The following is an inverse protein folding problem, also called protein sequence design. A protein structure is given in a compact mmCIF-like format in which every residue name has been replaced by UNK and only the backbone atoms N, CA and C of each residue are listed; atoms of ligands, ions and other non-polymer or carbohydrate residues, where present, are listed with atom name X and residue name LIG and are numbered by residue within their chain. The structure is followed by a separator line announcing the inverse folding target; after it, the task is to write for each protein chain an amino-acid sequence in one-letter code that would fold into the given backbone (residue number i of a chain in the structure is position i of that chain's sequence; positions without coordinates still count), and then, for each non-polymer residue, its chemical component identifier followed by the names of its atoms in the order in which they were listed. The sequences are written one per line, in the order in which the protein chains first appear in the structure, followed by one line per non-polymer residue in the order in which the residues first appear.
data_IF_019522448391
#
_entry.id   IF_019522448391
#
_cell.length_a   1.000
_cell.length_b   1.000
_cell.length_c   1.000
_cell.angle_alpha   90.00
_cell.angle_beta   90.00
_cell.angle_gamma   90.00
#
_symmetry.space_group_name_H-M   'P 1'
#
loop_
_entity.id
_entity.type
_entity.pdbx_description
1 polymer ?
#
# COMPACT_ATOMS: atom_id res chain seq x y z
N UNK A 1 -9.77 -9.64 -13.29
CA UNK A 1 -9.64 -8.04 -13.62
C UNK A 1 -8.74 -6.87 -13.52
N UNK A 2 -8.31 -5.70 -14.16
CA UNK A 2 -7.09 -5.30 -13.92
C UNK A 2 -7.57 -4.22 -13.17
N UNK A 3 -6.68 -3.91 -11.98
CA UNK A 3 -7.15 -3.12 -11.15
C UNK A 3 -5.46 -2.48 -10.49
N UNK A 4 -5.80 -1.64 -9.35
CA UNK A 4 -4.69 -0.82 -8.49
C UNK A 4 -5.58 -0.23 -7.27
N UNK A 5 -4.95 -0.76 -6.18
CA UNK A 5 -4.94 -0.64 -5.02
C UNK A 5 -4.51 0.54 -4.11
N UNK A 6 -3.66 0.96 -5.09
CA UNK A 6 -2.97 1.64 -3.89
C UNK A 6 -2.74 3.13 -5.37
N UNK A 7 -3.41 3.90 -4.59
CA UNK A 7 -2.99 5.57 -5.57
C UNK A 7 -3.34 7.19 -4.50
N UNK A 8 -2.70 7.64 -5.13
CA UNK A 8 -2.33 9.43 -4.48
C UNK A 8 -2.75 10.42 -5.44
N UNK A 9 -2.84 11.66 -4.90
CA UNK A 9 -3.16 13.00 -5.67
C UNK A 9 -2.82 14.01 -4.92
N UNK A 10 -2.35 15.03 -6.29
CA UNK A 10 -2.09 16.32 -5.60
C UNK A 10 -2.62 17.51 -5.02
N UNK A 11 -3.91 16.61 -5.10
CA UNK A 11 -4.96 17.74 -4.66
C UNK A 11 -4.85 17.34 -3.24
N UNK A 12 -4.57 16.05 -2.53
CA UNK A 12 -4.58 15.78 -1.00
C UNK A 12 -3.22 15.41 -0.53
N UNK A 13 -2.41 15.34 -1.41
CA UNK A 13 -0.83 14.78 -0.95
C UNK A 13 -0.16 15.96 -1.23
N UNK A 14 0.88 16.49 -1.10
CA UNK A 14 1.95 17.33 -0.87
C UNK A 14 3.53 16.62 -2.26
N UNK A 15 3.05 15.62 -1.81
CA UNK A 15 4.13 15.07 -3.58
C UNK A 15 3.51 14.48 -4.42
N UNK A 16 2.43 14.65 -4.47
CA UNK A 16 1.82 14.11 -5.76
C UNK A 16 1.06 15.11 -6.84
N UNK A 17 0.29 14.59 -7.70
CA UNK A 17 0.31 15.63 -8.59
C UNK A 17 -1.18 15.58 -9.04
N UNK A 18 -2.03 16.17 -9.82
CA UNK A 18 -3.25 16.56 -10.15
C UNK A 18 -4.26 15.96 -9.51
N UNK A 19 -5.63 16.19 -9.65
CA UNK A 19 -6.59 15.96 -9.07
C UNK A 19 -7.22 14.53 -8.98
N UNK A 20 -8.10 13.82 -7.60
CA UNK A 20 -8.60 12.76 -7.84
C UNK A 20 -9.23 12.76 -8.54
N UNK A 21 -9.66 12.79 -9.50
CA UNK A 21 -10.80 12.83 -10.60
C UNK A 21 -9.79 12.37 -11.89
N UNK A 22 -8.82 13.51 -11.99
CA UNK A 22 -8.16 13.33 -12.90
C UNK A 22 -7.21 11.81 -12.76
N UNK A 23 -6.99 11.56 -12.21
CA UNK A 23 -6.55 10.18 -11.94
C UNK A 23 -7.60 9.07 -12.38
N UNK A 24 -8.49 9.02 -11.98
CA UNK A 24 -9.57 8.11 -12.10
C UNK A 24 -10.29 7.98 -13.68
N UNK A 25 -10.19 9.36 -14.08
CA UNK A 25 -10.15 9.61 -15.38
C UNK A 25 -9.58 8.93 -16.49
N UNK A 26 -8.03 9.28 -15.84
CA UNK A 26 -6.80 8.47 -16.58
C UNK A 26 -6.49 7.05 -16.41
N UNK A 27 -7.23 6.39 -15.37
CA UNK A 27 -7.89 5.07 -14.96
C UNK A 27 -8.65 4.47 -16.14
N UNK A 28 -9.82 5.26 -15.98
CA UNK A 28 -10.71 4.56 -17.19
C UNK A 28 -10.53 4.64 -18.63
N UNK A 29 -9.39 5.55 -18.79
CA UNK A 29 -8.74 5.44 -20.71
C UNK A 29 -7.76 4.41 -20.41
N UNK A 30 -7.19 3.85 -19.52
CA UNK A 30 -6.24 2.94 -19.78
C UNK A 30 -7.03 1.59 -19.79
N UNK A 31 -8.43 1.65 -19.45
CA UNK A 31 -9.10 0.13 -19.17
C UNK A 31 -9.13 -0.73 -18.19
N UNK A 32 -8.87 0.33 -16.82
CA UNK A 32 -8.94 0.10 -15.40
C UNK A 32 -10.22 -0.14 -15.35
N UNK A 33 -10.77 -1.19 -14.44
CA UNK A 33 -12.09 -1.74 -13.78
C UNK A 33 -12.87 -1.46 -12.32
N UNK A 34 -11.23 -1.40 -11.97
CA UNK A 34 -11.20 -1.61 -10.21
C UNK A 34 -10.35 -0.07 -10.52
N UNK A 35 -10.63 1.20 -9.54
CA UNK A 35 -9.34 1.60 -9.58
C UNK A 35 -9.34 2.51 -7.99
N UNK A 36 -8.51 2.22 -7.08
CA UNK A 36 -9.02 2.33 -5.57
C UNK A 36 -8.19 3.36 -5.02
N UNK A 37 -8.70 4.74 -4.20
CA UNK A 37 -8.06 5.55 -3.57
C UNK A 37 -8.04 5.56 -2.56
N UNK A 38 -6.12 5.60 -2.31
CA UNK A 38 -5.84 5.14 -0.13
C UNK A 38 -4.73 6.68 -0.22
N UNK A 39 -4.96 7.88 -0.23
CA UNK A 39 -4.42 8.84 0.47
C UNK A 39 -3.84 8.80 1.66
N UNK A 40 -2.10 9.21 1.95
CA UNK A 40 -1.47 9.48 3.17
C UNK A 40 -2.61 9.57 4.44
N UNK A 41 -2.89 8.87 5.61
CA UNK A 41 -3.26 9.52 6.78
C UNK A 41 -2.84 11.05 7.18
N UNK A 42 -3.38 11.81 7.84
CA UNK A 42 -2.51 12.60 8.31
C UNK A 42 -1.37 12.40 9.54
N UNK A 43 -0.66 13.26 9.80
CA UNK A 43 -0.16 13.21 10.83
C UNK A 43 -0.27 13.72 12.18
N UNK A 44 -0.11 13.35 13.59
CA UNK A 44 -0.31 13.71 14.67
C UNK A 44 0.24 14.65 15.16
N UNK A 45 1.57 15.08 15.15
CA UNK A 45 2.50 15.91 15.90
C UNK A 45 3.62 16.91 14.96
N UNK A 46 3.97 17.59 15.20
CA UNK A 46 4.61 18.62 14.05
C UNK A 46 5.87 18.00 13.69
N UNK A 47 6.13 17.10 15.09
CA UNK A 47 7.93 16.81 14.98
C UNK A 47 7.96 15.34 13.72
N UNK A 48 6.59 14.84 13.63
CA UNK A 48 5.92 13.43 12.22
C UNK A 48 6.41 14.40 11.10
N UNK A 49 6.10 15.80 10.40
CA UNK A 49 5.83 16.21 9.55
C UNK A 49 6.85 15.97 8.53
N UNK A 50 6.72 15.59 7.19
CA UNK A 50 8.11 15.91 6.00
C UNK A 50 8.43 16.93 5.79
N UNK A 51 9.41 16.53 5.32
CA UNK A 51 10.23 18.20 4.75
C UNK A 51 9.52 18.87 4.17
N UNK A 52 8.96 18.17 3.14
CA UNK A 52 7.93 19.29 1.87
C UNK A 52 7.08 20.08 2.73
N UNK A 53 6.60 19.48 4.43
CA UNK A 53 5.06 19.56 4.43
C UNK A 53 5.86 20.78 5.50
N UNK A 54 7.05 21.00 6.12
CA UNK A 54 7.72 22.18 6.75
C UNK A 54 7.79 23.07 5.73
N UNK A 55 8.41 22.60 4.98
CA UNK A 55 8.93 23.39 4.00
C UNK A 55 7.64 24.87 3.44
N UNK A 56 6.21 23.83 2.98
CA UNK A 56 4.71 24.04 2.88
C UNK A 56 4.26 25.00 4.04
N UNK A 57 4.97 25.03 4.65
CA UNK A 57 4.32 25.15 6.32
C UNK A 57 3.01 24.84 6.81
N UNK A 58 2.59 23.87 6.23
CA UNK A 58 1.57 22.52 6.75
C UNK A 58 1.75 22.68 8.10
N UNK A 59 0.14 22.55 8.90
CA UNK A 59 0.25 21.74 10.27
C UNK A 59 -0.29 20.32 10.26
N UNK A 60 -0.32 19.73 11.03
CA UNK A 60 -1.15 18.71 11.62
C UNK A 60 -2.68 18.83 11.58
N UNK A 61 -3.07 20.10 11.87
CA UNK A 61 -4.84 20.17 11.53
C UNK A 61 -5.00 20.66 10.31
N UNK A 62 -4.31 21.24 9.48
CA UNK A 62 -4.00 21.51 7.65
C UNK A 62 -4.16 20.01 7.42
N UNK A 63 -3.57 18.76 7.99
CA UNK A 63 -3.41 17.51 7.43
C UNK A 63 -4.40 17.48 7.68
N UNK A 64 -5.33 17.47 9.12
CA UNK A 64 -6.70 16.32 9.26
C UNK A 64 -8.00 17.53 8.09
N UNK A 65 -8.01 18.27 7.76
CA UNK A 65 -8.51 18.86 7.05
C UNK A 65 -8.17 18.41 5.52
N UNK A 66 -7.46 18.40 5.44
CA UNK A 66 -6.96 18.20 3.73
C UNK A 66 -7.54 16.39 3.80
N UNK A 67 -7.27 15.79 5.41
CA UNK A 67 -8.07 14.32 4.35
C UNK A 67 -9.85 14.18 5.18
N UNK A 68 -10.06 15.02 5.48
CA UNK A 68 -11.58 15.63 5.91
C UNK A 68 -11.96 15.29 4.48
N UNK A 69 -11.52 16.25 3.65
CA UNK A 69 -11.74 16.77 2.55
C UNK A 69 -12.08 15.90 1.64
N UNK A 70 -10.57 14.91 1.59
CA UNK A 70 -10.51 13.92 0.54
C UNK A 70 -11.15 12.73 1.03
N UNK A 71 -12.06 12.25 1.78
CA UNK A 71 -12.72 11.78 1.87
C UNK A 71 -14.33 12.08 1.53
N UNK A 72 -14.32 13.02 1.46
CA UNK A 72 -15.54 13.80 1.08
C UNK A 72 -15.41 13.86 -0.24
N UNK A 73 -14.62 14.39 -1.01
CA UNK A 73 -14.44 14.17 -2.46
C UNK A 73 -14.26 12.87 -3.03
N UNK A 74 -13.55 11.68 -2.14
CA UNK A 74 -13.20 10.45 -3.05
C UNK A 74 -14.47 9.40 -2.85
N UNK A 75 -15.84 10.00 -1.62
CA UNK A 75 -16.84 9.39 -1.72
C UNK A 75 -18.12 10.09 -3.12
N UNK A 76 -17.97 11.61 -3.07
CA UNK A 76 -18.98 11.70 -4.39
C UNK A 76 -18.31 11.77 -5.85
N UNK A 77 -16.81 11.07 -5.80
CA UNK A 77 -16.29 10.34 -7.05
C UNK A 77 -16.66 8.76 -6.84
N UNK A 78 -16.80 7.83 -6.12
CA UNK A 78 -17.45 6.96 -5.94
C UNK A 78 -18.70 6.31 -6.16
N UNK A 79 -19.08 7.90 -6.18
CA UNK A 79 -21.05 7.02 -6.63
C UNK A 79 -20.50 8.06 -8.27
N UNK A 80 -20.14 8.70 -8.12
CA UNK A 80 -20.05 9.27 -10.11
C UNK A 80 -19.39 7.79 -11.17
N UNK A 81 -18.45 7.36 -10.66
CA UNK A 81 -17.44 6.32 -11.10
C UNK A 81 -17.81 4.46 -11.16
N UNK A 82 -18.86 4.54 -10.35
CA UNK A 82 -19.46 3.37 -10.52
C UNK A 82 -20.92 3.03 -11.45
N UNK A 83 -21.15 4.56 -11.87
CA UNK A 83 -22.26 4.96 -12.76
C UNK A 83 -21.54 4.68 -14.47
N UNK A 84 -19.94 5.23 -14.16
CA UNK A 84 -19.21 4.68 -15.11
C UNK A 84 -18.79 3.37 -15.71
N UNK A 85 -18.95 2.61 -15.07
CA UNK A 85 -18.61 1.40 -15.01
C UNK A 85 -16.83 1.02 -14.29
N UNK A 86 -16.42 1.79 -13.52
CA UNK A 86 -15.47 1.91 -12.85
C UNK A 86 -15.29 1.79 -11.53
N UNK A 87 -14.86 0.77 -10.85
CA UNK A 87 -15.36 0.00 -9.63
C UNK A 87 -14.47 1.07 -8.45
N UNK A 88 -14.54 2.19 -7.50
CA UNK A 88 -13.99 3.13 -7.26
C UNK A 88 -14.18 2.40 -5.61
N UNK A 89 -12.92 2.09 -4.96
CA UNK A 89 -13.63 2.16 -3.08
C UNK A 89 -12.76 3.18 -2.40
N UNK A 90 -13.04 3.76 -1.33
CA UNK A 90 -12.41 4.99 -0.88
C UNK A 90 -11.81 4.32 0.16
N UNK A 91 -10.18 4.30 0.62
CA UNK A 91 -9.31 3.80 1.44
C UNK A 91 -8.21 4.86 2.18
N UNK A 92 -7.07 4.68 2.63
CA UNK A 92 -6.55 5.52 3.36
C UNK A 92 -5.20 4.44 3.41
N UNK A 93 -3.72 5.47 3.04
CA UNK A 93 -2.99 4.35 2.82
C UNK A 93 -2.02 4.85 4.84
N UNK A 94 -1.70 3.89 5.30
CA UNK A 94 -1.34 4.31 7.14
C UNK A 94 -0.03 5.14 7.51
N UNK A 95 0.45 4.80 8.36
CA UNK A 95 1.44 5.20 8.61
C UNK A 95 2.05 4.73 10.52
N UNK A 96 3.29 4.20 10.65
CA UNK A 96 3.55 4.02 12.39
C UNK A 96 4.75 4.92 12.85
N UNK A 97 4.54 5.99 12.96
CA UNK A 97 5.65 6.81 12.62
C UNK A 97 6.17 7.03 14.43
N UNK A 98 5.45 7.23 15.53
CA UNK A 98 5.45 7.07 17.23
C UNK A 98 4.81 6.14 17.69
N UNK A 99 4.96 4.49 17.87
CA UNK A 99 4.10 3.89 18.73
C UNK A 99 3.71 4.23 20.05
N UNK A 100 2.66 3.99 21.00
CA UNK A 100 1.21 3.85 20.46
C UNK A 100 0.64 5.05 19.63
N UNK A 101 1.13 6.58 19.81
CA UNK A 101 0.51 7.25 19.27
C UNK A 101 0.37 7.66 18.01
N UNK A 102 0.75 7.64 16.95
CA UNK A 102 0.46 7.34 15.81
C UNK A 102 -0.66 6.56 15.56
N UNK A 103 -0.53 5.43 15.93
CA UNK A 103 -2.13 4.61 15.55
C UNK A 103 -3.36 4.39 16.09
N UNK A 104 -3.17 4.65 17.34
CA UNK A 104 -4.09 5.63 18.38
C UNK A 104 -4.87 7.00 17.85
N UNK A 105 -4.14 7.36 17.34
CA UNK A 105 -4.50 8.77 16.64
C UNK A 105 -5.15 8.30 15.56
N UNK A 106 -4.52 7.76 14.23
CA UNK A 106 -5.33 7.37 13.19
C UNK A 106 -6.57 6.27 13.57
N UNK A 107 -6.74 5.71 14.66
CA UNK A 107 -7.82 4.91 14.86
C UNK A 107 -9.03 6.13 15.59
N UNK A 108 -8.64 7.14 15.72
CA UNK A 108 -10.09 8.25 16.23
C UNK A 108 -10.06 8.93 15.24
N UNK A 109 -9.30 9.32 14.60
CA UNK A 109 -9.95 9.54 12.72
C UNK A 109 -10.43 9.13 11.79
N UNK A 110 -10.24 7.97 12.08
CA UNK A 110 -11.07 6.85 11.04
C UNK A 110 -12.29 6.69 11.97
N UNK A 111 -13.01 7.82 13.04
CA UNK A 111 -14.18 7.89 13.91
C UNK A 111 -14.24 6.31 14.50
N UNK A 112 -12.73 5.97 14.68
CA UNK A 112 -13.14 4.32 15.88
C UNK A 112 -12.50 4.73 17.57
N UNK A 113 -12.44 3.79 18.26
CA UNK A 113 -11.56 3.93 19.67
C UNK A 113 -10.96 2.64 20.19
N UNK A 114 -10.36 2.92 20.73
CA UNK A 114 -9.19 1.66 21.53
C UNK A 114 -10.06 0.10 21.89
N UNK A 115 -11.77 0.42 21.71
CA UNK A 115 -12.60 -0.99 22.16
C UNK A 115 -12.84 -1.32 21.13
N UNK A 116 -12.64 -0.86 19.73
CA UNK A 116 -13.07 -0.85 18.30
C UNK A 116 -11.78 -2.14 17.74
N UNK A 117 -13.16 -3.57 17.69
CA UNK A 117 -11.79 -4.42 16.94
C UNK A 117 -11.27 -3.97 15.54
N UNK A 118 -10.16 -4.87 15.64
CA UNK A 118 -9.06 -4.36 14.87
C UNK A 118 -9.81 -4.42 13.44
N UNK A 119 -10.42 -4.95 12.58
CA UNK A 119 -11.12 -5.70 11.10
C UNK A 119 -11.81 -4.45 11.32
N UNK A 120 -12.41 -3.51 12.33
CA UNK A 120 -13.45 -2.79 12.11
C UNK A 120 -13.13 -1.29 12.73
N UNK A 121 -12.16 -0.99 12.70
CA UNK A 121 -11.34 0.04 12.79
C UNK A 121 -11.13 0.92 11.40
N UNK A 122 -12.51 1.95 10.92
CA UNK A 122 -12.51 2.49 10.34
C UNK A 122 -14.01 2.56 9.56
N UNK A 123 -14.39 1.42 9.81
CA UNK A 123 -15.86 1.02 9.78
C UNK A 123 -17.07 2.12 9.31
N UNK A 124 -17.19 2.52 7.96
CA UNK A 124 -18.09 3.65 8.20
C UNK A 124 -17.52 4.83 7.42
N UNK A 125 -16.03 4.73 7.43
CA UNK A 125 -15.75 6.27 7.15
C UNK A 125 -14.66 5.26 5.91
N UNK A 126 -14.14 4.50 6.24
CA UNK A 126 -13.26 3.82 4.55
C UNK A 126 -13.81 2.72 4.55
N UNK A 127 -13.45 2.33 3.06
CA UNK A 127 -13.59 0.95 2.66
C UNK A 127 -12.78 -0.07 2.79
N UNK A 128 -11.26 0.38 3.10
CA UNK A 128 -10.19 -0.68 2.93
C UNK A 128 -9.37 0.14 3.61
N UNK A 129 -8.21 -0.33 4.16
CA UNK A 129 -6.71 0.20 4.56
C UNK A 129 -5.81 -0.53 3.72
N UNK A 130 -4.97 0.01 3.56
CA UNK A 130 -3.51 -0.15 3.05
C UNK A 130 -2.47 0.47 3.93
N UNK A 131 -1.88 -1.12 4.89
CA UNK A 131 -0.82 -1.06 5.84
C UNK A 131 0.39 -0.63 5.43
N UNK A 132 0.96 0.13 5.46
CA UNK A 132 2.13 1.05 5.08
C UNK A 132 2.53 1.37 5.99
N UNK A 133 4.36 1.30 6.20
CA UNK A 133 5.47 2.01 7.20
C UNK A 133 6.25 3.11 6.05
N UNK A 134 6.27 3.99 6.39
CA UNK A 134 7.63 4.84 6.05
C UNK A 134 8.65 5.67 6.49
N UNK A 135 8.15 5.18 8.12
CA UNK A 135 9.17 5.37 8.89
C UNK A 135 10.16 4.38 9.94
N UNK A 136 10.88 4.44 10.28
CA UNK A 136 12.12 4.03 11.38
C UNK A 136 12.31 4.22 11.96
N UNK A 137 12.05 4.25 13.39
CA UNK A 137 12.84 5.47 14.56
C UNK A 137 12.04 6.82 14.15
N UNK A 138 11.07 7.05 14.01
CA UNK A 138 10.43 8.10 13.61
C UNK A 138 10.96 8.91 12.40
N UNK A 139 12.13 8.67 11.68
CA UNK A 139 12.90 8.81 10.26
C UNK A 139 12.39 8.41 9.06
N UNK A 140 11.77 8.91 8.49
CA UNK A 140 11.60 8.44 6.85
C UNK A 140 12.34 7.59 5.95
N UNK A 141 12.24 6.47 5.46
CA UNK A 141 12.94 5.85 5.20
C UNK A 141 12.81 5.81 3.44
N UNK A 142 11.59 6.44 2.98
CA UNK A 142 11.18 6.69 1.45
C UNK A 142 11.63 8.06 0.86
N UNK A 143 11.82 8.67 1.57
CA UNK A 143 12.11 10.16 1.47
C UNK A 143 12.91 10.49 -0.03
N UNK A 144 14.54 10.29 0.51
CA UNK A 144 15.44 10.72 -0.17
C UNK A 144 16.54 9.38 0.49
N UNK A 145 17.91 9.52 -0.13
CA UNK A 145 18.49 8.40 0.07
C UNK A 145 19.33 9.05 1.51
N UNK A 146 19.48 10.46 1.54
CA UNK A 146 20.05 10.81 2.79
C UNK A 146 18.97 10.49 3.88
N UNK A 147 18.05 10.72 4.22
CA UNK A 147 17.01 10.82 5.11
C UNK A 147 17.28 9.00 5.57
N UNK A 148 17.40 8.43 4.23
CA UNK A 148 17.45 6.86 4.88
C UNK A 148 18.26 6.87 5.56
N UNK A 149 19.84 6.82 5.02
CA UNK A 149 20.52 6.79 5.53
C UNK A 149 21.33 7.67 6.82
N UNK A 150 20.67 8.72 7.40
CA UNK A 150 19.96 8.79 8.50
C UNK A 150 19.26 8.23 9.27
N UNK A 151 18.31 6.93 9.07
CA UNK A 151 17.43 6.16 9.89
C UNK A 151 18.56 5.28 9.96
N UNK A 152 19.17 5.01 9.48
CA UNK A 152 20.25 3.61 9.39
C UNK A 152 21.49 3.98 10.48
N UNK A 153 21.93 4.73 9.98
CA UNK A 153 22.70 5.56 11.18
C UNK A 153 22.33 5.27 12.41
N UNK A 154 20.99 6.08 12.63
CA UNK A 154 19.85 5.96 14.17
C UNK A 154 20.26 4.44 14.52
N UNK A 155 20.66 3.37 14.10
CA UNK A 155 20.75 2.19 14.48
C UNK A 155 22.14 1.83 14.75
N UNK A 156 22.80 2.85 14.89
CA UNK A 156 24.76 2.13 14.46
C UNK A 156 24.97 2.28 15.84
N UNK A 157 24.55 3.21 17.47
CA UNK A 157 25.04 3.02 18.80
C UNK A 157 24.57 1.23 19.05
N UNK A 158 23.37 0.96 18.66
CA UNK A 158 23.28 -0.82 19.02
C UNK A 158 24.13 -1.80 18.11
N UNK A 159 24.63 -1.47 16.87
CA UNK A 159 25.36 -1.91 16.49
C UNK A 159 27.00 -1.67 16.85
N UNK A 160 27.47 -3.27 16.88
CA UNK A 160 29.48 -2.68 16.54
C UNK A 160 29.95 -1.89 16.30
N UNK A 161 30.14 -0.62 16.68
CA UNK A 161 30.75 0.70 16.34
C UNK A 161 31.06 0.55 14.42
N UNK A 162 30.35 1.04 13.82
CA UNK A 162 30.46 1.03 11.97
C UNK A 162 30.22 0.34 11.22
N UNK A 163 29.53 -0.95 11.05
CA UNK A 163 28.74 -1.65 10.16
C UNK A 163 27.51 -1.29 9.50
N UNK A 164 27.69 -0.45 8.62
CA UNK A 164 26.02 0.18 8.31
C UNK A 164 25.65 -0.94 7.73
N UNK A 165 25.74 -2.02 7.27
CA UNK A 165 25.39 -3.75 7.04
C UNK A 165 24.17 -4.05 8.27
N UNK A 166 24.71 -4.20 9.59
CA UNK A 166 24.32 -4.14 10.86
C UNK A 166 23.25 -3.50 11.24
N UNK A 167 23.72 -1.73 11.06
CA UNK A 167 22.97 -1.01 11.23
C UNK A 167 21.80 -1.11 10.67
N UNK A 168 21.74 -1.50 9.55
CA UNK A 168 20.84 -1.89 8.55
C UNK A 168 19.81 -3.01 8.66
N UNK A 169 20.13 -3.88 9.15
CA UNK A 169 19.29 -5.29 9.45
C UNK A 169 18.61 -4.71 10.91
N UNK A 170 19.32 -3.66 12.04
CA UNK A 170 18.41 -3.61 13.31
C UNK A 170 17.26 -2.68 12.58
N UNK A 171 17.09 -1.83 11.32
CA UNK A 171 16.22 -0.94 11.33
C UNK A 171 14.87 -2.06 10.78
N UNK A 172 15.67 -3.32 9.71
CA UNK A 172 14.65 -4.35 9.50
C UNK A 172 14.14 -4.92 10.28
N UNK A 173 14.88 -4.95 11.23
CA UNK A 173 14.56 -5.74 12.43
C UNK A 173 12.99 -5.13 12.93
N UNK A 174 13.11 -3.70 13.38
CA UNK A 174 12.06 -2.98 13.76
C UNK A 174 11.16 -2.23 12.86
N UNK A 175 11.46 -2.56 11.74
CA UNK A 175 10.75 -2.27 10.67
C UNK A 175 9.57 -3.50 10.53
N UNK A 176 9.83 -5.00 10.98
CA UNK A 176 8.92 -6.04 11.02
C UNK A 176 8.24 -5.90 12.11
N UNK A 177 8.73 -5.36 13.05
CA UNK A 177 7.87 -5.78 14.71
C UNK A 177 7.02 -4.16 14.38
N UNK A 178 6.73 -2.87 14.15
CA UNK A 178 6.34 -1.78 13.35
C UNK A 178 5.28 -2.27 12.96
N UNK A 179 5.58 -2.98 11.45
CA UNK A 179 4.58 -3.80 10.63
C UNK A 179 3.59 -4.51 10.84
N UNK A 180 4.13 -6.09 12.14
CA UNK A 180 3.00 -6.51 13.16
C UNK A 180 2.30 -5.95 14.07
N UNK A 181 2.61 -4.90 14.17
CA UNK A 181 1.56 -4.00 15.35
C UNK A 181 0.44 -3.25 14.43
N UNK A 182 1.20 -2.46 13.28
CA UNK A 182 0.06 -2.04 12.06
C UNK A 182 -1.06 -3.10 11.56
N UNK A 183 -0.36 -4.38 11.44
CA UNK A 183 -1.37 -5.62 10.66
C UNK A 183 -2.35 -6.23 12.04
N UNK A 184 -2.00 -6.20 13.11
CA UNK A 184 -2.63 -6.49 14.57
C UNK A 184 -3.68 -5.53 15.39
N UNK A 185 -3.12 -4.18 14.74
CA UNK A 185 -4.51 -3.21 15.33
C UNK A 185 -5.15 -2.82 14.48
N UNK A 186 -5.07 -3.03 12.93
CA UNK A 186 -5.86 -2.50 11.63
C UNK A 186 -6.32 -3.38 10.93
N UNK A 187 -5.52 -4.59 10.83
CA UNK A 187 -6.25 -5.64 10.29
C UNK A 187 -6.16 -5.56 8.68
N UNK A 188 -5.22 -4.63 8.06
CA UNK A 188 -5.72 -3.99 6.86
C UNK A 188 -6.04 -4.76 5.78
N UNK A 189 -7.40 -4.40 4.78
CA UNK A 189 -6.93 -5.25 3.58
C UNK A 189 -6.15 -5.53 2.61
N UNK A 190 -5.24 -4.96 2.49
CA UNK A 190 -3.84 -4.96 1.58
C UNK A 190 -3.16 -4.36 2.42
N UNK A 191 -1.82 -5.20 2.40
CA UNK A 191 -0.21 -5.07 3.02
C UNK A 191 0.21 -4.13 2.12
N UNK A 192 0.89 -3.18 2.55
CA UNK A 192 1.55 -2.39 1.68
C UNK A 192 2.77 -2.89 1.32
N UNK A 193 3.49 -2.63 0.14
CA UNK A 193 5.07 -2.38 -0.22
C UNK A 193 5.65 -3.32 1.47
N UNK A 194 5.57 -4.42 1.27
CA UNK A 194 6.02 -5.35 2.47
C UNK A 194 7.56 -5.34 2.48
N UNK A 195 8.34 -4.86 1.40
CA UNK A 195 10.02 -4.57 1.87
C UNK A 195 10.08 -3.40 1.31
N UNK A 196 9.28 -2.23 1.80
CA UNK A 196 9.97 -0.60 1.70
C UNK A 196 11.22 -0.87 2.34
N UNK A 197 11.92 -1.42 3.46
CA UNK A 197 13.03 -1.08 4.47
C UNK A 197 14.33 -1.15 3.00
N UNK A 198 14.16 -1.86 1.72
CA UNK A 198 15.05 -1.99 1.15
C UNK A 198 15.17 -1.36 -0.07
N UNK A 199 14.52 -0.10 -0.36
CA UNK A 199 14.00 0.55 -1.05
C UNK A 199 15.24 1.66 -1.55
N UNK A 200 16.18 2.05 -0.86
CA UNK A 200 17.73 2.23 -1.40
C UNK A 200 19.16 1.13 -1.18
N UNK A 201 18.65 0.05 -1.36
CA UNK A 201 19.66 -1.09 -0.94
C UNK A 201 18.35 -2.34 -1.23
N UNK A 202 17.79 -2.35 -2.71
CA UNK A 202 17.27 -3.60 -2.99
C UNK A 202 17.96 -5.02 -2.93
N UNK A 203 19.01 -5.13 -3.09
CA UNK A 203 20.25 -6.41 -2.85
C UNK A 203 20.33 -6.95 -1.38
N UNK A 204 19.71 -6.25 -0.76
CA UNK A 204 19.55 -6.33 0.83
C UNK A 204 19.02 -7.95 0.99
N UNK A 205 20.18 -9.11 1.14
CA UNK A 205 19.60 -10.50 1.40
C UNK A 205 19.62 -10.44 3.21
N UNK A 206 18.14 -10.88 3.51
CA UNK A 206 18.06 -11.10 5.23
C UNK A 206 18.40 -12.58 4.94
N UNK A 207 19.84 -12.94 5.75
CA UNK A 207 20.44 -14.02 5.77
C UNK A 207 20.19 -14.81 7.12
N UNK A 208 20.35 -13.57 8.39
CA UNK A 208 20.10 -13.88 9.32
C UNK A 208 18.26 -14.82 9.98
N UNK A 209 18.35 -16.06 10.32
CA UNK A 209 17.37 -16.36 10.14
C UNK A 209 16.49 -16.04 11.20
N UNK A 210 16.85 -15.08 12.09
CA UNK A 210 15.61 -14.60 13.13
C UNK A 210 14.86 -13.37 12.48
N UNK A 211 16.01 -12.88 11.60
CA UNK A 211 14.63 -11.60 10.83
C UNK A 211 14.01 -12.13 10.00
N UNK A 212 14.07 -13.01 8.76
CA UNK A 212 13.72 -13.91 8.35
C UNK A 212 12.28 -14.76 9.03
N UNK A 213 12.60 -15.38 10.45
CA UNK A 213 11.48 -15.31 10.66
C UNK A 213 10.77 -14.39 10.95
N UNK A 214 10.62 -13.33 11.19
CA UNK A 214 9.96 -12.05 11.37
C UNK A 214 9.05 -12.04 10.00
N UNK A 215 9.83 -12.07 8.88
CA UNK A 215 9.06 -11.67 7.44
C UNK A 215 7.82 -12.82 7.34
N UNK A 216 8.28 -14.56 7.74
CA UNK A 216 7.61 -15.27 8.28
C UNK A 216 6.06 -14.84 8.66
N UNK A 217 6.70 -14.45 10.31
CA UNK A 217 5.76 -14.44 11.27
C UNK A 217 4.23 -13.11 10.47
N UNK A 218 5.19 -12.01 10.37
CA UNK A 218 4.08 -10.92 9.51
C UNK A 218 3.10 -11.81 8.38
N UNK A 219 3.54 -12.21 7.17
CA UNK A 219 3.23 -12.93 6.71
C UNK A 219 1.85 -13.96 6.89
N UNK A 220 2.73 -14.84 7.69
CA UNK A 220 1.68 -15.90 8.20
C UNK A 220 0.29 -15.13 9.08
N UNK A 221 0.33 -14.25 9.75
CA UNK A 221 -0.28 -13.24 10.37
C UNK A 221 -1.31 -12.51 9.84
N UNK A 222 -1.32 -12.08 8.21
CA UNK A 222 -1.47 -11.40 7.05
C UNK A 222 -2.51 -12.38 6.18
N UNK A 223 -2.13 -12.94 6.02
CA UNK A 223 -3.02 -14.69 5.19
C UNK A 223 -3.75 -14.99 6.37
N UNK A 224 -3.48 -15.39 7.54
CA UNK A 224 -4.32 -16.21 8.44
C UNK A 224 -5.93 -14.74 8.48
N UNK A 225 -5.64 -13.78 8.27
CA UNK A 225 -6.71 -12.86 8.59
C UNK A 225 -7.42 -12.59 7.03
N UNK A 226 -6.67 -13.07 5.81
CA UNK A 226 -6.85 -12.92 3.99
C UNK A 226 -6.77 -11.77 3.90
N UNK A 227 -5.99 -10.96 4.28
CA UNK A 227 -5.07 -9.85 3.97
C UNK A 227 -4.64 -10.64 2.41
N UNK A 228 -4.66 -9.19 1.26
CA UNK A 228 -3.86 -9.33 -0.16
C UNK A 228 -2.38 -8.45 0.13
N UNK A 229 -1.56 -8.91 -0.36
CA UNK A 229 -0.65 -8.28 -0.60
C UNK A 229 -0.21 -7.34 -2.20
N UNK A 230 -0.14 -6.51 -1.92
CA UNK A 230 0.11 -5.28 -2.99
C UNK A 230 1.17 -5.80 -4.05
N UNK A 231 1.29 -6.29 -5.02
CA UNK A 231 2.82 -6.00 -5.97
C UNK A 231 2.41 -5.17 -6.59
N UNK A 232 3.32 -4.28 -5.83
CA UNK A 232 3.29 -2.66 -6.30
C UNK A 232 4.74 -2.10 -7.57
N UNK A 233 3.75 -1.62 -8.70
CA UNK A 233 5.19 -1.13 -9.48
C UNK A 233 5.70 -0.11 -9.26
N UNK A 234 5.78 0.93 -8.48
CA UNK A 234 6.73 2.10 -7.60
C UNK A 234 8.04 1.84 -7.69
N UNK A 235 8.24 0.21 -7.32
CA UNK A 235 9.59 -0.31 -7.16
C UNK A 235 10.55 -0.31 -7.96
N UNK A 236 9.79 -0.37 -9.87
CA UNK A 236 10.65 -0.22 -10.99
C UNK A 236 10.75 1.35 -11.28
N UNK A 237 10.55 2.55 -10.88
CA UNK A 237 10.66 3.55 -11.25
C UNK A 237 11.92 4.18 -10.12
N UNK A 238 11.96 3.50 -9.21
CA UNK A 238 13.12 3.56 -8.05
C UNK A 238 14.26 2.93 -8.58
N UNK A 239 14.22 1.96 -9.67
CA UNK A 239 15.88 1.45 -9.98
C UNK A 239 15.78 0.27 -10.29
N UNK A 240 14.65 -0.85 -9.31
CA UNK A 240 14.26 -1.97 -8.89
C UNK A 240 14.27 -2.60 -10.28
N UNK A 241 14.47 -4.01 -10.29
CA UNK A 241 14.34 -5.12 -11.24
C UNK A 241 13.11 -5.66 -10.59
N UNK A 242 12.61 -6.13 -9.67
CA UNK A 242 11.40 -6.06 -9.70
C UNK A 242 10.28 -5.45 -9.13
N UNK A 243 9.48 -5.92 -8.98
CA UNK A 243 8.27 -5.22 -7.94
C UNK A 243 8.22 -5.18 -6.58
N UNK A 244 7.79 -4.48 -5.47
CA UNK A 244 7.58 -5.06 -4.22
C UNK A 244 6.82 -5.66 -4.06
N UNK A 245 6.47 -6.99 -3.65
CA UNK A 245 7.68 -7.06 -2.09
C UNK A 245 8.37 -8.13 -3.97
N UNK A 246 10.02 -8.01 -3.36
CA UNK A 246 11.18 -8.73 -3.90
C UNK A 246 10.88 -10.03 -4.08
N UNK A 247 11.40 -10.65 -4.77
CA UNK A 247 11.64 -12.35 -5.38
C UNK A 247 11.31 -12.92 -3.94
N UNK A 248 12.13 -13.24 -3.31
CA UNK A 248 11.93 -14.10 -1.95
C UNK A 248 11.01 -13.52 -1.34
N UNK A 249 10.73 -12.56 -0.88
CA UNK A 249 9.45 -12.00 0.14
C UNK A 249 8.15 -12.65 -1.12
N UNK A 250 8.34 -12.55 -2.15
CA UNK A 250 6.99 -12.75 -2.79
C UNK A 250 6.65 -14.59 -3.31
N UNK A 251 7.74 -15.09 -3.24
CA UNK A 251 7.79 -16.61 -3.11
C UNK A 251 7.13 -16.94 -1.66
N UNK A 252 7.81 -16.71 -0.77
CA UNK A 252 7.75 -16.67 0.83
C UNK A 252 5.81 -16.78 0.34
N UNK A 253 4.94 -15.28 0.35
CA UNK A 253 3.96 -15.36 0.38
C UNK A 253 3.06 -16.25 -0.30
N UNK A 254 3.56 -16.49 -1.57
CA UNK A 254 2.94 -17.90 -1.99
C UNK A 254 3.08 -18.68 -1.82
N UNK A 255 4.25 -19.56 -1.25
CA UNK A 255 4.22 -20.65 -0.30
C UNK A 255 3.25 -20.89 0.60
N UNK A 256 2.71 -19.88 1.24
CA UNK A 256 1.98 -19.92 2.34
C UNK A 256 0.58 -19.58 2.22
N UNK A 257 0.30 -19.24 0.96
CA UNK A 257 -1.08 -19.48 0.25
C UNK A 257 -1.53 -17.56 0.56
N UNK A 258 -0.89 -16.66 0.24
CA UNK A 258 -1.23 -15.26 0.30
C UNK A 258 -1.75 -14.90 -0.77
N UNK A 259 -2.52 -13.96 -0.49
CA UNK A 259 -3.17 -13.55 -1.83
C UNK A 259 -2.78 -12.35 -2.26
N UNK A 260 -2.30 -11.99 -3.78
CA UNK A 260 -1.68 -10.86 -4.43
C UNK A 260 -2.66 -9.91 -5.27
N UNK A 261 -2.23 -8.81 -4.91
CA UNK A 261 -3.01 -7.61 -6.17
C UNK A 261 -2.04 -6.91 -6.36
N UNK A 262 -2.50 -5.86 -7.47
CA UNK A 262 -1.83 -5.20 -8.07
C UNK A 262 -1.97 -3.60 -7.60
N UNK A 263 -0.99 -3.11 -7.72
CA UNK A 263 -1.09 -1.29 -7.49
C UNK A 263 0.06 -0.78 -8.35
N UNK A 264 0.15 0.23 -8.72
CA UNK A 264 0.80 1.60 -9.21
C UNK A 264 1.31 2.21 -8.18
N UNK A 265 0.64 2.72 -7.00
CA UNK A 265 1.18 4.12 -6.18
C UNK A 265 1.09 5.10 -6.74
N UNK A 266 0.04 5.56 -7.42
CA UNK A 266 0.47 6.65 -8.34
C UNK A 266 0.36 7.84 -7.55
N UNK A 267 1.09 8.87 -7.86
CA UNK A 267 1.20 9.94 -7.39
C UNK A 267 1.00 11.05 -8.43
N UNK A 268 0.02 11.06 -9.41
CA UNK A 268 -0.90 11.69 -10.48
C UNK A 268 -1.07 11.25 -11.57
N UNK A 269 -1.41 11.63 -12.66
CA UNK A 269 -1.80 11.07 -14.19
C UNK A 269 -0.73 10.40 -14.57
N UNK A 270 0.33 11.02 -14.65
CA UNK A 270 1.48 10.63 -15.14
C UNK A 270 2.08 8.88 -14.42
N UNK A 271 1.46 8.71 -13.35
CA UNK A 271 2.03 7.57 -12.72
C UNK A 271 0.77 6.37 -12.63
N UNK A 272 -0.35 6.74 -13.25
CA UNK A 272 -1.52 5.93 -13.09
C UNK A 272 -1.00 4.61 -14.36
N UNK A 273 -0.99 3.31 -13.88
CA UNK A 273 -0.47 2.14 -14.84
C UNK A 273 0.82 2.33 -15.13
N UNK A 274 1.89 3.21 -14.39
CA UNK A 274 3.35 3.15 -14.84
C UNK A 274 3.91 2.33 -14.58
N UNK A 275 4.58 1.45 -15.36
CA UNK A 275 5.29 0.26 -15.18
C UNK A 275 4.25 -1.40 -15.24
N UNK A 276 3.14 -1.11 -14.96
CA UNK A 276 2.10 -2.08 -15.30
C UNK A 276 2.34 -3.39 -16.32
N UNK A 277 3.05 -3.14 -16.89
CA UNK A 277 3.51 -4.10 -18.40
C UNK A 277 4.66 -4.72 -17.66
N UNK A 278 5.88 -4.11 -16.76
CA UNK A 278 7.04 -5.00 -16.19
C UNK A 278 6.60 -5.26 -15.08
N UNK A 279 5.25 -5.27 -14.55
CA UNK A 279 4.82 -5.90 -12.99
C UNK A 279 4.28 -7.57 -13.40
N UNK A 280 2.91 -7.27 -15.10
CA UNK A 280 2.69 -7.95 -15.50
C UNK A 280 3.49 -9.28 -15.69
N UNK A 281 4.78 -9.12 -16.51
CA UNK A 281 5.75 -9.66 -16.78
C UNK A 281 6.83 -10.29 -15.27
N UNK A 282 7.09 -9.66 -14.12
CA UNK A 282 7.30 -9.98 -13.20
C UNK A 282 6.48 -10.84 -12.53
N UNK A 283 5.48 -10.40 -12.39
CA UNK A 283 4.42 -11.89 -12.05
C UNK A 283 4.66 -13.54 -12.36
N UNK A 284 4.54 -12.73 -14.01
CA UNK A 284 4.72 -14.19 -15.06
C UNK A 284 5.37 -15.04 -14.55
N UNK A 285 6.90 -14.33 -14.61
CA UNK A 285 8.11 -14.82 -14.12
C UNK A 285 8.31 -15.66 -12.83
N UNK A 286 7.41 -14.94 -12.04
CA UNK A 286 7.43 -15.48 -10.59
C UNK A 286 6.33 -16.96 -10.65
N UNK A 287 5.43 -17.06 -11.43
CA UNK A 287 4.58 -18.09 -11.37
C UNK A 287 3.02 -17.82 -10.66
N UNK A 288 2.97 -16.72 -10.86
CA UNK A 288 1.72 -16.22 -9.97
C UNK A 288 0.18 -16.89 -11.07
N UNK A 289 -0.46 -17.68 -10.64
CA UNK A 289 -1.45 -18.17 -11.70
C UNK A 289 -2.76 -17.63 -10.98
N UNK A 290 -2.75 -16.35 -9.66
CA UNK A 290 -4.28 -16.10 -9.35
C UNK A 290 -3.80 -14.80 -8.54
N UNK A 291 -4.49 -13.77 -9.19
CA UNK A 291 -4.72 -12.23 -8.57
C UNK A 291 -6.25 -12.17 -7.87
N UNK A 292 -6.07 -10.97 -7.28
CA UNK A 292 -7.00 -10.89 -5.86
C UNK A 292 -7.29 -9.41 -6.28
N UNK A 293 -8.55 -8.80 -5.96
CA UNK A 293 -8.80 -7.56 -5.87
C UNK A 293 -10.39 -7.68 -4.92
N UNK A 294 -10.39 -6.18 -4.57
CA UNK A 294 -11.54 -5.81 -4.02
C UNK A 294 -12.66 -5.02 -4.39
N UNK A 295 -13.70 -5.36 -4.29
CA UNK A 295 -15.32 -5.33 -4.59
C UNK A 295 -15.74 -4.63 -3.24
N UNK A 296 -17.13 -3.27 -3.08
CA UNK A 296 -17.41 -3.17 -2.49
C UNK A 296 -18.58 -4.54 -2.41
N UNK A 297 -18.68 -5.32 -0.45
CA UNK A 297 -19.72 -5.93 -0.49
C UNK A 297 -21.57 -5.95 -0.43
N UNK A 298 -21.67 -6.28 -1.68
CA UNK A 298 -23.46 -6.24 -1.96
C UNK A 298 -24.05 -7.17 -1.23
N UNK A 299 -23.51 -8.00 -0.17
CA UNK A 299 -24.38 -8.71 0.40
C UNK A 299 -24.18 -9.05 1.97
N UNK A 300 -25.09 -8.91 2.59
CA UNK A 300 -25.26 -8.35 4.15
C UNK A 300 -24.61 -10.14 4.79
N UNK A 301 -24.46 -11.27 4.48
CA UNK A 301 -23.75 -12.59 5.47
C UNK A 301 -23.60 -13.68 3.90
N UNK A 302 -22.52 -13.48 4.58
CA UNK A 302 -21.68 -14.99 3.73
C UNK A 302 -21.99 -16.13 4.32
N UNK A 303 -21.74 -17.78 4.40
CA UNK A 303 -21.94 -18.56 4.56
C UNK A 303 -20.33 -19.10 4.94
N UNK A 304 -20.23 -19.65 6.24
CA UNK A 304 -19.25 -19.91 6.89
C UNK A 304 -18.25 -21.14 5.66
N UNK A 305 -16.93 -20.61 5.94
CA UNK A 305 -15.79 -20.62 4.31
C UNK A 305 -15.12 -21.50 5.44
N UNK A 306 -14.28 -22.90 4.75
CA UNK A 306 -13.01 -23.29 5.08
C UNK A 306 -11.65 -22.24 4.77
N UNK A 307 -11.10 -21.70 5.21
CA UNK A 307 -9.81 -21.24 4.87
C UNK A 307 -9.94 -19.54 5.78
N UNK A 308 -8.91 -18.87 5.23
CA UNK A 308 -8.90 -17.12 5.51
C UNK A 308 -10.21 -16.21 4.85
N UNK A 309 -10.91 -15.76 5.44
CA UNK A 309 -12.22 -15.14 5.24
C UNK A 309 -11.71 -14.26 3.94
N UNK A 310 -12.93 -14.28 3.06
CA UNK A 310 -12.85 -13.20 1.43
C UNK A 310 -13.93 -11.63 1.93
N UNK A 311 -14.36 -12.04 3.15
CA UNK A 311 -15.39 -10.73 3.32
C UNK A 311 -14.56 -10.03 4.89
N UNK A 312 -14.59 -8.40 4.53
CA UNK A 312 -14.12 -7.59 5.35
C UNK A 312 -14.51 -7.13 6.05
N UNK A 313 -14.90 -6.49 7.45
CA UNK A 313 -15.92 -6.18 8.20
C UNK A 313 -15.83 -4.71 8.36
N UNK A 314 -15.30 -3.99 7.10
CA UNK A 314 -15.64 -2.90 6.46
C UNK A 314 -15.97 -3.10 5.54
N UNK A 315 -16.81 -4.06 4.80
CA UNK A 315 -18.26 -3.69 4.02
C UNK A 315 -17.01 -4.27 2.64
N UNK A 316 -15.59 -5.36 2.25
CA UNK A 316 -15.58 -5.50 1.44
C UNK A 316 -15.27 -6.30 0.82
N UNK A 317 -15.16 -7.28 0.11
CA UNK A 317 -15.19 -8.81 -0.53
C UNK A 317 -14.19 -8.78 -1.95
N UNK A 318 -13.15 -9.86 -1.02
CA UNK A 318 -11.83 -9.87 -2.02
C UNK A 318 -12.46 -11.32 -3.18
N UNK A 319 -11.88 -10.73 -4.56
CA UNK A 319 -12.30 -12.05 -5.41
C UNK A 319 -11.36 -12.52 -6.36
N UNK A 320 -11.11 -14.00 -6.55
CA UNK A 320 -10.26 -13.93 -7.21
C UNK A 320 -10.57 -14.15 -8.76
N UNK A 321 -8.58 -13.90 -9.14
CA UNK A 321 -8.95 -14.44 -10.96
C UNK A 321 -8.11 -15.10 -11.37
N UNK A 322 -8.12 -16.31 -11.98
CA UNK A 322 -7.22 -16.98 -12.57
C UNK A 322 -6.26 -16.89 -12.83
N UNK A 323 -5.60 -17.78 -14.05
CA UNK A 323 -4.53 -17.57 -14.75
C UNK A 323 -4.81 -16.89 -15.97
N UNK A 324 -5.74 -16.84 -16.48
CA UNK A 324 -6.23 -15.95 -17.26
C UNK A 324 -6.29 -14.33 -17.06
N UNK A 325 -5.83 -13.74 -15.91
CA UNK A 325 -5.32 -12.61 -15.43
C UNK A 325 -4.03 -12.56 -16.35
N UNK A 326 -3.06 -13.55 -16.76
CA UNK A 326 -1.95 -12.75 -17.55
C UNK A 326 -2.39 -12.82 -18.92
N UNK A 327 -3.60 -13.23 -19.77
CA UNK A 327 -3.85 -13.17 -20.73
C UNK A 327 -5.17 -11.96 -21.39
N UNK A 328 -5.35 -11.34 -19.98
CA UNK A 328 -6.27 -10.66 -20.22
C UNK A 328 -6.20 -9.24 -21.57
N UNK A 329 -7.53 -8.98 -22.00
CA UNK A 329 -7.80 -8.11 -22.72
C UNK A 329 -7.08 -6.81 -22.08
N UNK A 330 -7.52 -6.21 -21.37
CA UNK A 330 -6.78 -5.18 -20.69
C UNK A 330 -5.25 -5.11 -21.57
N UNK A 331 -4.20 -6.40 -21.09
CA UNK A 331 -2.97 -5.64 -21.18
C UNK A 331 -2.86 -5.28 -22.69
N UNK A 332 -3.67 -5.67 -23.70
CA UNK A 332 -3.77 -5.18 -25.25
C UNK A 332 -4.13 -4.18 -25.05
N UNK A 333 -5.19 -3.45 -24.70
CA UNK A 333 -5.90 -2.03 -24.70
C UNK A 333 -5.02 -1.40 -24.10
N UNK A 334 -4.38 -1.57 -23.08
CA UNK A 334 -3.80 -0.61 -21.94
C UNK A 334 -2.08 -0.33 -22.77
N UNK A 335 -1.54 -1.12 -23.23
CA UNK A 335 -0.59 -1.16 -24.68
C UNK A 335 -1.00 -0.25 -25.59
N UNK A 336 -1.98 -0.65 -26.31
CA UNK A 336 -2.37 0.21 -27.63
C UNK A 336 -2.76 1.38 -27.01
N UNK A 337 -3.49 1.92 -25.78
CA UNK A 337 -3.98 3.23 -25.19
C UNK A 337 -2.20 3.84 -24.73
N UNK A 338 -1.27 3.42 -24.34
CA UNK A 338 0.22 4.12 -24.26
C UNK A 338 0.73 4.56 -25.83
N UNK A 339 0.60 3.60 -26.42
CA UNK A 339 1.43 3.81 -27.91
C UNK A 339 0.63 4.72 -28.68
N UNK A 340 -0.53 4.96 -28.68
CA UNK A 340 -1.80 6.02 -29.28
C UNK A 340 -0.99 7.58 -29.08
N UNK A 341 -0.97 7.62 -27.52
CA UNK A 341 -0.52 8.78 -26.82
C UNK A 341 1.22 8.99 -27.03
N UNK A 342 1.66 8.18 -26.97
CA UNK A 342 3.60 8.62 -27.35
C UNK A 342 3.47 8.81 -29.17
N UNK A 343 2.58 8.91 -30.19
CA UNK A 343 2.50 9.36 -31.28
C UNK A 343 2.06 11.27 -31.42
N UNK A 344 3.49 11.40 -31.54
CA UNK A 344 3.03 12.96 -31.73
C UNK A 344 2.22 13.30 -32.75
#
# INVERSE_FOLDING_TARGET
MPHSHHSHSGQFCSHAKDSLEHVLERAQALGFTHFHLSEHVPRQNPSELYPEELEAAVTPDRLRDTFHSYLSEARRLQDVYVSRGLNVLVGCETENITSPGTLDYLTHILGSDANTAPEKVGKGTVDYIVGSLHHSHAIPIDFDRKTFERSVESFASAAAHGDKRQAHLELVNTYLDDQLEVLERLRPEVVGHFDLFRLFEPELKLEEPQLWAKVERNVRFAVAYGALFECNAAAFRKGWSSAYPAPDILQLILKLGGRLCLSDDSHGVHAVGLNYARLRQYLIDQGVDTLWYLEKDSEETAPAQNGPPVRFARGTVAKSMGPEWQSHPFWSHFTATLESESQP
#
